data_IF_832286788000
#
_entry.id   IF_832286788000
#
_cell.length_a   1.000
_cell.length_b   1.000
_cell.length_c   1.000
_cell.angle_alpha   90.00
_cell.angle_beta   90.00
_cell.angle_gamma   90.00
#
_symmetry.space_group_name_H-M   'P 1'
#
loop_
_entity.id
_entity.type
_entity.pdbx_description
1 polymer ?
#
# COMPACT_ATOMS: atom_id res chain seq x y z
N UNK A 1 -55.35 -42.47 -2.68
CA UNK A 1 -54.06 -42.30 -3.04
C UNK A 1 -53.03 -42.72 -2.85
N UNK A 2 -52.34 -44.02 -3.67
CA UNK A 2 -51.46 -44.93 -3.12
C UNK A 2 -49.90 -44.13 -3.10
N UNK A 3 -49.50 -45.24 -2.13
CA UNK A 3 -48.32 -45.00 -1.58
C UNK A 3 -47.30 -44.85 -2.27
N UNK A 4 -47.13 -45.41 -3.76
CA UNK A 4 -46.15 -45.31 -4.37
C UNK A 4 -45.84 -43.77 -5.11
N UNK A 5 -46.83 -42.61 -5.17
CA UNK A 5 -46.90 -41.29 -5.79
C UNK A 5 -46.10 -41.08 -4.55
N UNK A 6 -46.59 -41.01 -2.99
CA UNK A 6 -45.87 -40.30 -1.87
C UNK A 6 -44.31 -40.65 -1.58
N UNK A 7 -43.62 -41.99 -2.06
CA UNK A 7 -42.50 -42.29 -1.97
C UNK A 7 -41.70 -41.55 -3.54
N UNK A 8 -42.52 -41.28 -4.65
CA UNK A 8 -41.79 -41.09 -5.91
C UNK A 8 -41.56 -39.16 -5.31
N UNK A 9 -42.83 -38.70 -4.96
CA UNK A 9 -42.73 -37.18 -4.40
C UNK A 9 -41.42 -36.83 -3.36
N UNK A 10 -41.51 -37.41 -2.46
CA UNK A 10 -40.62 -37.88 -1.81
C UNK A 10 -39.15 -37.85 -2.39
N UNK A 11 -38.62 -38.69 -2.81
CA UNK A 11 -37.37 -39.13 -3.32
C UNK A 11 -37.25 -37.60 -4.79
N UNK A 12 -38.23 -37.13 -5.41
CA UNK A 12 -38.27 -35.80 -6.47
C UNK A 12 -37.67 -34.63 -5.16
N UNK A 13 -38.63 -34.71 -4.18
CA UNK A 13 -37.84 -33.33 -2.87
C UNK A 13 -36.88 -33.75 -2.38
N UNK A 14 -36.29 -34.83 -2.24
CA UNK A 14 -34.53 -35.19 -1.95
C UNK A 14 -33.61 -34.74 -2.71
N UNK A 15 -33.98 -35.07 -3.80
CA UNK A 15 -32.94 -34.82 -5.56
C UNK A 15 -32.92 -33.58 -5.79
N UNK A 16 -34.26 -32.81 -5.42
CA UNK A 16 -34.48 -31.32 -5.55
C UNK A 16 -33.51 -30.48 -4.27
N UNK A 17 -33.15 -30.92 -2.95
CA UNK A 17 -32.50 -30.07 -1.89
C UNK A 17 -30.67 -30.27 -2.23
N UNK A 18 -30.59 -31.57 -3.12
CA UNK A 18 -28.65 -31.61 -3.11
C UNK A 18 -28.22 -31.15 -4.60
N UNK A 19 -29.47 -30.81 -5.58
CA UNK A 19 -29.07 -29.64 -6.11
C UNK A 19 -28.62 -28.09 -6.48
N UNK A 20 -29.17 -28.09 -4.98
CA UNK A 20 -28.85 -26.76 -4.54
C UNK A 20 -27.59 -26.30 -3.68
N UNK A 21 -26.66 -27.37 -4.11
CA UNK A 21 -25.80 -26.91 -3.53
C UNK A 21 -24.75 -25.45 -4.08
N UNK A 22 -24.55 -24.51 -3.85
CA UNK A 22 -24.20 -22.95 -4.46
C UNK A 22 -23.13 -23.10 -5.14
N UNK A 23 -22.90 -22.61 -6.53
CA UNK A 23 -21.99 -22.12 -7.14
C UNK A 23 -21.22 -21.03 -6.19
N UNK A 24 -20.31 -21.71 -5.76
CA UNK A 24 -19.00 -20.94 -4.79
C UNK A 24 -18.09 -20.07 -6.28
N UNK A 25 -18.97 -18.72 -6.18
CA UNK A 25 -18.66 -17.76 -6.71
C UNK A 25 -17.09 -17.55 -6.07
N UNK A 26 -15.57 -18.15 -7.04
CA UNK A 26 -14.55 -17.67 -6.34
C UNK A 26 -13.99 -16.13 -7.12
N UNK A 27 -14.58 -15.47 -6.20
CA UNK A 27 -13.72 -14.25 -6.65
C UNK A 27 -12.56 -14.02 -6.29
N UNK A 28 -11.96 -14.23 -7.89
CA UNK A 28 -10.46 -13.79 -8.39
C UNK A 28 -10.48 -12.27 -8.46
N UNK A 29 -10.42 -11.57 -7.72
CA UNK A 29 -10.05 -9.94 -7.65
C UNK A 29 -8.62 -9.81 -7.22
N UNK A 30 -7.89 -9.96 -8.42
CA UNK A 30 -6.67 -9.11 -8.10
C UNK A 30 -6.59 -7.98 -9.26
N UNK A 31 -6.85 -7.06 -8.66
CA UNK A 31 -6.85 -6.17 -9.41
C UNK A 31 -5.39 -5.12 -9.58
N UNK A 32 -5.22 -5.38 -10.88
CA UNK A 32 -3.31 -4.80 -10.60
C UNK A 32 -3.64 -3.25 -11.12
N UNK A 33 -2.89 -2.46 -10.18
CA UNK A 33 -2.71 -1.18 -10.50
C UNK A 33 -1.22 -0.61 -11.64
N UNK A 34 -2.25 -1.15 -12.71
CA UNK A 34 -1.05 -0.30 -13.71
C UNK A 34 -0.81 0.78 -13.89
N UNK A 35 0.13 1.37 -13.20
CA UNK A 35 0.64 2.88 -13.09
C UNK A 35 1.34 2.76 -15.07
N UNK A 36 0.32 3.49 -15.43
CA UNK A 36 0.79 4.01 -16.64
C UNK A 36 1.84 5.21 -16.98
N UNK A 37 3.06 4.73 -17.97
CA UNK A 37 3.97 5.90 -17.86
C UNK A 37 3.51 7.04 -17.89
N UNK A 38 3.96 8.07 -17.29
CA UNK A 38 3.51 9.35 -17.31
C UNK A 38 4.50 9.97 -18.32
N UNK A 39 4.26 9.86 -19.63
CA UNK A 39 5.25 10.20 -20.87
C UNK A 39 5.98 11.57 -20.25
N UNK A 40 7.35 11.77 -20.51
CA UNK A 40 7.88 12.68 -20.41
C UNK A 40 7.00 13.95 -21.30
N UNK A 41 6.70 14.85 -20.91
CA UNK A 41 5.43 15.97 -20.73
C UNK A 41 6.76 16.72 -22.36
N UNK A 42 6.15 16.30 -23.54
CA UNK A 42 6.48 16.60 -24.62
C UNK A 42 6.36 18.16 -24.47
N UNK A 43 7.15 19.06 -24.11
CA UNK A 43 7.36 20.68 -23.92
C UNK A 43 6.70 21.55 -25.19
N UNK A 44 5.64 21.63 -25.49
CA UNK A 44 4.73 22.10 -26.08
C UNK A 44 4.25 23.45 -25.58
N UNK A 45 4.59 23.76 -24.52
CA UNK A 45 4.24 24.84 -23.71
C UNK A 45 5.01 26.10 -24.40
N UNK A 46 5.18 27.35 -24.73
CA UNK A 46 6.03 28.24 -24.93
C UNK A 46 6.47 28.63 -23.68
N UNK A 47 5.83 28.48 -22.68
CA UNK A 47 6.47 29.45 -21.42
C UNK A 47 7.02 28.18 -20.79
N UNK A 48 8.47 28.45 -20.10
CA UNK A 48 9.31 27.61 -19.77
C UNK A 48 8.90 28.11 -18.14
N UNK A 49 8.87 27.43 -17.28
CA UNK A 49 9.35 27.86 -15.70
C UNK A 49 10.32 27.11 -14.80
N UNK A 50 11.38 27.75 -13.96
CA UNK A 50 12.27 27.08 -12.88
C UNK A 50 10.63 26.88 -11.64
N UNK A 51 11.51 25.28 -10.90
CA UNK A 51 10.01 25.68 -9.69
C UNK A 51 11.01 25.87 -8.62
N UNK A 52 10.58 26.39 -7.96
CA UNK A 52 10.68 26.98 -6.39
C UNK A 52 10.49 25.61 -5.27
N UNK A 53 11.26 25.71 -4.14
CA UNK A 53 11.00 24.97 -3.20
C UNK A 53 9.37 24.77 -2.95
N UNK A 54 8.74 23.52 -2.50
CA UNK A 54 7.52 23.43 -1.70
C UNK A 54 7.30 24.47 -0.61
N UNK A 55 6.50 24.71 0.15
CA UNK A 55 6.24 25.44 0.81
C UNK A 55 5.62 23.91 2.22
N UNK A 56 5.93 24.52 3.50
CA UNK A 56 5.46 23.76 4.69
C UNK A 56 4.13 23.64 4.04
N UNK A 57 3.31 22.22 4.20
CA UNK A 57 1.67 21.64 4.78
C UNK A 57 0.48 22.55 5.33
N UNK A 58 0.04 23.21 5.07
CA UNK A 58 -0.91 23.87 5.73
C UNK A 58 -1.80 23.05 6.34
N UNK A 59 -2.19 22.98 7.39
CA UNK A 59 -3.10 21.89 8.18
C UNK A 59 -4.59 22.01 8.15
N UNK A 60 -4.61 23.06 7.67
CA UNK A 60 -6.11 23.68 7.16
C UNK A 60 -6.51 23.30 6.28
N UNK A 61 -5.85 23.10 5.19
CA UNK A 61 -6.23 23.45 3.32
C UNK A 61 -6.39 21.94 3.13
N UNK A 62 -4.81 21.23 3.87
CA UNK A 62 -3.61 19.89 3.04
C UNK A 62 -3.24 20.17 2.24
N UNK A 63 -2.81 21.61 1.59
CA UNK A 63 -2.04 22.17 0.49
C UNK A 63 -0.69 22.28 0.85
N UNK A 64 0.17 22.32 -0.26
CA UNK A 64 1.30 22.95 0.07
C UNK A 64 1.38 23.54 -1.22
N UNK A 65 1.93 24.75 -1.12
CA UNK A 65 2.47 25.31 -2.36
C UNK A 65 3.61 25.69 -3.02
N UNK A 66 3.70 26.37 -4.35
CA UNK A 66 5.16 26.63 -5.01
C UNK A 66 5.43 27.33 -5.66
N UNK A 67 6.39 28.36 -5.89
CA UNK A 67 6.59 29.59 -7.13
C UNK A 67 7.03 28.75 -8.33
N UNK A 68 6.51 29.18 -9.36
CA UNK A 68 7.25 28.66 -10.68
C UNK A 68 8.26 30.41 -11.55
N UNK A 69 8.96 30.20 -11.52
CA UNK A 69 9.49 31.77 -12.02
C UNK A 69 9.92 31.81 -13.44
N UNK A 70 9.46 32.32 -14.26
CA UNK A 70 9.63 32.25 -15.81
C UNK A 70 11.39 31.99 -15.83
N UNK A 71 11.77 30.97 -16.79
CA UNK A 71 12.98 31.05 -17.06
C UNK A 71 13.31 31.80 -18.69
N UNK A 72 13.72 33.06 -18.44
CA UNK A 72 14.41 34.02 -19.76
C UNK A 72 15.35 32.98 -20.34
N UNK A 73 15.04 32.88 -21.97
CA UNK A 73 15.89 32.47 -22.49
C UNK A 73 16.50 33.26 -23.48
N UNK A 74 17.44 33.80 -23.37
CA UNK A 74 18.33 34.94 -24.57
C UNK A 74 17.46 35.18 -25.31
N UNK A 75 16.54 36.47 -25.19
CA UNK A 75 16.03 37.39 -26.73
C UNK A 75 14.12 37.20 -26.81
N UNK A 76 13.60 36.01 -26.33
CA UNK A 76 12.43 35.92 -26.30
C UNK A 76 11.90 35.84 -24.89
N UNK A 77 11.41 36.96 -24.23
CA UNK A 77 10.33 36.90 -22.87
C UNK A 77 9.36 36.78 -24.24
N UNK A 78 8.67 35.65 -23.94
CA UNK A 78 6.98 35.69 -24.96
C UNK A 78 6.10 36.56 -23.81
N UNK A 79 6.08 38.27 -24.13
CA UNK A 79 5.13 38.64 -23.46
C UNK A 79 4.22 38.30 -22.67
N UNK A 80 3.60 36.90 -23.50
CA UNK A 80 2.10 36.69 -23.02
C UNK A 80 1.93 35.53 -22.19
N UNK A 81 3.26 35.43 -21.26
CA UNK A 81 4.03 34.70 -20.32
C UNK A 81 3.95 35.34 -18.96
N UNK A 82 3.07 35.02 -18.10
CA UNK A 82 2.80 35.67 -16.63
C UNK A 82 4.58 35.26 -15.95
N UNK A 83 5.20 36.12 -15.36
CA UNK A 83 6.53 36.00 -14.60
C UNK A 83 7.03 35.25 -13.52
N UNK A 84 5.63 34.90 -12.66
CA UNK A 84 5.49 34.41 -11.81
C UNK A 84 4.17 33.10 -11.11
N UNK A 85 3.96 31.77 -11.29
CA UNK A 85 2.89 31.42 -10.99
C UNK A 85 2.78 30.56 -10.07
N UNK A 86 1.60 30.55 -9.23
CA UNK A 86 2.00 29.53 -7.96
C UNK A 86 0.80 28.64 -8.54
N UNK A 87 1.75 27.19 -8.07
CA UNK A 87 0.91 25.74 -7.85
C UNK A 87 0.89 25.11 -6.49
N UNK A 88 -0.81 24.81 -6.91
CA UNK A 88 -0.71 24.35 -5.56
C UNK A 88 -0.82 22.27 -5.59
N UNK A 89 -0.90 21.45 -4.56
CA UNK A 89 -0.58 20.56 -4.77
C UNK A 89 -1.02 19.58 -3.46
N UNK A 90 -2.07 19.27 -3.16
CA UNK A 90 -2.50 18.36 -1.82
C UNK A 90 -1.62 17.40 -0.98
N UNK A 91 -0.95 17.95 0.47
CA UNK A 91 -0.19 17.47 0.62
C UNK A 91 0.01 15.97 0.85
N UNK A 92 0.91 15.09 1.13
CA UNK A 92 0.78 13.87 1.33
C UNK A 92 0.28 13.60 2.62
N UNK A 93 -0.99 13.26 2.67
CA UNK A 93 -1.28 12.25 3.89
C UNK A 93 -0.21 11.71 4.81
N UNK A 94 0.55 12.35 5.49
CA UNK A 94 1.09 11.34 6.26
C UNK A 94 1.11 11.48 7.50
N UNK A 95 0.14 10.45 8.06
CA UNK A 95 -0.09 10.42 9.69
C UNK A 95 1.41 9.66 10.20
N UNK A 96 2.42 10.78 10.32
CA UNK A 96 3.55 10.27 11.52
C UNK A 96 2.98 9.86 12.85
N UNK A 97 3.54 8.80 13.07
CA UNK A 97 3.35 8.37 14.47
C UNK A 97 4.96 8.40 15.34
N UNK A 98 4.65 8.54 16.49
CA UNK A 98 6.24 8.27 17.64
C UNK A 98 5.58 6.66 17.97
N UNK A 99 6.52 6.14 17.51
CA UNK A 99 6.64 4.40 18.12
C UNK A 99 7.07 4.38 19.46
N UNK A 100 5.65 3.92 20.28
CA UNK A 100 5.61 3.48 21.80
C UNK A 100 6.74 2.39 22.00
N UNK A 101 6.94 1.28 23.18
CA UNK A 101 7.49 0.65 23.60
C UNK A 101 6.89 -0.97 22.87
N UNK A 102 7.00 -2.48 22.33
CA UNK A 102 6.64 -3.92 21.76
C UNK A 102 5.90 -4.04 23.38
N UNK A 103 4.91 -4.39 23.28
CA UNK A 103 4.59 -5.31 24.86
C UNK A 103 5.59 -6.46 24.79
N UNK A 104 5.37 -7.21 26.04
CA UNK A 104 5.83 -8.70 26.02
C UNK A 104 5.12 -9.52 25.02
N UNK A 105 5.88 -10.81 24.64
CA UNK A 105 5.21 -11.86 23.35
C UNK A 105 3.62 -12.23 24.42
N UNK A 106 2.39 -12.12 23.94
CA UNK A 106 1.44 -13.07 24.15
C UNK A 106 1.41 -14.42 24.03
N UNK A 107 0.81 -15.18 24.80
CA UNK A 107 0.68 -16.70 25.06
C UNK A 107 0.47 -17.00 23.23
N UNK A 108 -0.13 -16.02 22.70
CA UNK A 108 -0.41 -16.67 21.37
C UNK A 108 0.70 -16.16 20.36
N UNK A 109 1.71 -15.96 20.59
CA UNK A 109 2.99 -16.06 19.80
C UNK A 109 3.17 -14.12 19.23
N UNK A 110 2.42 -13.14 19.87
CA UNK A 110 2.24 -11.97 19.19
C UNK A 110 2.38 -10.57 20.41
N UNK A 111 2.77 -9.98 19.49
CA UNK A 111 3.50 -8.58 20.30
C UNK A 111 2.73 -7.07 19.73
N UNK A 112 2.40 -6.20 20.68
CA UNK A 112 1.58 -5.40 20.62
C UNK A 112 2.32 -4.12 20.68
N UNK A 113 2.19 -2.75 20.15
CA UNK A 113 3.12 -1.73 20.52
C UNK A 113 1.48 -0.57 19.97
N UNK A 114 1.79 0.49 20.75
CA UNK A 114 1.00 1.72 20.65
C UNK A 114 1.84 2.78 20.09
N UNK A 115 1.49 2.86 18.70
CA UNK A 115 1.94 4.72 18.67
C UNK A 115 1.01 5.15 18.52
N UNK A 116 1.74 6.97 18.74
CA UNK A 116 0.96 7.76 18.85
C UNK A 116 0.97 9.13 17.70
N UNK A 117 0.21 9.63 17.43
CA UNK A 117 0.12 10.87 16.22
C UNK A 117 1.29 11.61 16.37
N UNK A 118 2.31 12.38 15.99
CA UNK A 118 3.27 14.02 15.82
C UNK A 118 2.05 14.73 15.99
N UNK A 119 2.40 15.71 16.01
CA UNK A 119 1.73 17.38 15.95
C UNK A 119 1.62 17.73 14.53
N UNK A 120 2.87 17.24 13.86
CA UNK A 120 2.74 18.06 12.22
C UNK A 120 2.02 16.87 11.43
N UNK A 121 1.21 16.27 11.78
CA UNK A 121 0.65 15.14 11.22
C UNK A 121 -0.40 15.50 11.13
N UNK A 122 -1.48 14.92 9.76
CA UNK A 122 -2.57 15.25 9.52
C UNK A 122 -4.00 14.83 10.65
N UNK A 123 -4.45 16.04 10.84
CA UNK A 123 -5.80 16.05 12.28
C UNK A 123 -6.76 15.19 11.54
N UNK A 124 -7.03 14.56 10.54
CA UNK A 124 -7.52 13.29 9.93
C UNK A 124 -7.05 12.22 10.53
N UNK A 125 -5.96 12.00 10.95
CA UNK A 125 -5.51 10.41 11.54
C UNK A 125 -5.80 10.07 12.95
N UNK A 126 -5.77 9.08 13.52
CA UNK A 126 -6.16 8.51 14.29
C UNK A 126 -4.66 9.05 15.08
N UNK A 127 -5.04 9.47 16.47
CA UNK A 127 -4.36 9.95 17.70
C UNK A 127 -3.91 9.08 18.13
N UNK A 128 -4.17 7.54 18.17
CA UNK A 128 -3.13 6.35 18.29
C UNK A 128 -3.80 5.18 17.07
N UNK A 129 -2.62 4.78 17.47
CA UNK A 129 -2.70 3.00 16.21
C UNK A 129 -1.67 1.99 17.05
N UNK A 130 -2.81 0.67 16.81
CA UNK A 130 -2.07 -0.60 17.67
C UNK A 130 -1.28 -1.20 16.38
N UNK A 131 -0.09 -1.67 16.57
CA UNK A 131 0.40 -2.31 15.49
C UNK A 131 0.80 -3.85 16.11
N UNK A 132 0.35 -4.58 15.70
CA UNK A 132 0.53 -6.28 16.54
C UNK A 132 1.11 -6.96 14.92
N UNK A 133 2.36 -7.43 15.69
CA UNK A 133 3.81 -8.28 15.12
C UNK A 133 3.48 -9.61 15.84
N UNK A 134 4.04 -10.93 15.44
CA UNK A 134 4.24 -12.23 15.65
C UNK A 134 5.59 -11.52 16.07
N UNK A 135 5.80 -12.70 16.90
CA UNK A 135 7.13 -12.47 18.04
C UNK A 135 8.04 -13.39 16.81
N UNK A 136 9.39 -13.46 17.34
CA UNK A 136 10.52 -14.31 16.66
C UNK A 136 10.55 -15.52 16.95
N UNK A 137 9.70 -16.38 16.70
CA UNK A 137 10.29 -18.04 16.93
C UNK A 137 11.66 -17.85 17.02
N UNK A 138 12.03 -18.18 18.05
CA UNK A 138 13.53 -18.77 17.74
C UNK A 138 13.66 -20.01 17.38
N UNK A 139 14.22 -20.30 16.23
CA UNK A 139 14.35 -21.14 15.47
C UNK A 139 15.45 -22.20 15.89
N UNK A 140 15.68 -22.62 17.28
CA UNK A 140 15.90 -23.48 18.05
C UNK A 140 15.52 -24.96 18.21
N UNK A 141 14.67 -25.24 17.08
CA UNK A 141 13.82 -26.71 17.06
C UNK A 141 13.25 -26.82 15.53
N UNK A 142 14.74 -26.65 14.66
CA UNK A 142 15.28 -27.32 13.68
C UNK A 142 16.18 -28.44 13.86
N UNK A 143 15.83 -29.74 14.06
CA UNK A 143 16.65 -30.85 14.08
C UNK A 143 18.01 -30.48 13.33
N UNK A 144 18.73 -30.40 13.89
CA UNK A 144 20.00 -30.07 12.75
C UNK A 144 19.97 -31.52 12.49
N UNK A 145 20.02 -31.74 10.89
CA UNK A 145 20.80 -33.26 10.47
C UNK A 145 22.15 -32.65 10.00
N UNK A 146 23.02 -32.89 11.29
CA UNK A 146 24.15 -32.86 11.27
C UNK A 146 24.40 -34.79 11.19
N UNK A 147 24.57 -35.00 9.63
CA UNK A 147 25.37 -35.95 9.56
C UNK A 147 24.80 -36.74 8.09
N UNK A 148 25.50 -35.73 6.78
CA UNK A 148 26.04 -36.18 5.85
C UNK A 148 27.41 -35.33 5.02
N UNK A 149 28.12 -35.88 5.49
CA UNK A 149 29.57 -35.59 5.25
C UNK A 149 29.30 -35.74 3.73
N UNK A 150 30.29 -34.84 3.09
CA UNK A 150 31.21 -34.70 1.43
C UNK A 150 30.88 -34.52 0.29
N UNK A 151 30.14 -33.45 -0.36
CA UNK A 151 30.96 -32.99 -1.30
C UNK A 151 30.91 -31.57 -1.40
N UNK A 152 31.67 -31.03 -2.56
CA UNK A 152 32.36 -29.42 -2.54
C UNK A 152 31.49 -28.72 -2.91
N UNK A 153 31.35 -27.58 -2.67
CA UNK A 153 31.26 -26.00 -3.42
C UNK A 153 30.96 -24.90 -2.96
N UNK A 154 32.07 -24.36 -2.69
CA UNK A 154 31.89 -23.04 -1.81
C UNK A 154 30.90 -21.73 -2.85
N UNK A 155 29.75 -21.39 -1.98
CA UNK A 155 28.68 -20.17 -3.34
C UNK A 155 29.97 -19.13 -3.24
N UNK A 156 29.70 -18.33 -3.95
CA UNK A 156 30.83 -17.49 -3.85
C UNK A 156 29.73 -15.97 -4.19
N UNK A 157 29.59 -15.06 -2.94
CA UNK A 157 28.84 -14.03 -3.07
C UNK A 157 29.35 -13.09 -4.16
N UNK A 158 28.84 -12.96 -5.24
CA UNK A 158 29.04 -11.58 -6.07
C UNK A 158 28.47 -10.29 -5.47
N UNK A 159 28.81 -9.24 -4.95
CA UNK A 159 28.73 -7.95 -4.97
C UNK A 159 28.28 -7.40 -6.20
N UNK A 160 26.99 -7.05 -6.54
CA UNK A 160 26.72 -6.17 -7.80
C UNK A 160 26.79 -4.80 -7.56
N UNK A 161 27.97 -4.48 -8.30
CA UNK A 161 27.68 -2.71 -8.68
C UNK A 161 27.05 -2.37 -9.73
#
# INVERSE_FOLDING_TARGET
MNCRCMVVLAVFLLATLVLAEGEIWEEDEKEVLIRSERGAKNSKDPCRYVKGPWSECDTKTNTRSRQLTLKKKDGTVSATCEPTKTIQKKCKKACRYEKGAWSACSAQNEMVRTDTLKEKSDPSCEQKRVTTKKCKNNKTNRPSKANKANNAGGGNRRNRQ
#
